data_IF_312341358981
#
_entry.id   IF_312341358981
#
_cell.length_a   1.000
_cell.length_b   1.000
_cell.length_c   1.000
_cell.angle_alpha   90.00
_cell.angle_beta   90.00
_cell.angle_gamma   90.00
#
_symmetry.space_group_name_H-M   'P 1'
#
loop_
_entity.id
_entity.type
_entity.pdbx_description
1 polymer ?
#
# COMPACT_ATOMS: atom_id res chain seq x y z
N UNK A 1 6.26 -10.06 -14.02
CA UNK A 1 7.42 -10.02 -12.68
C UNK A 1 7.07 -9.22 -11.98
N UNK A 2 6.99 -7.33 -12.53
CA UNK A 2 6.51 -6.67 -12.03
C UNK A 2 5.33 -6.10 -11.87
N UNK A 3 4.00 -6.46 -12.10
CA UNK A 3 3.36 -6.94 -11.60
C UNK A 3 3.35 -7.51 -10.70
N UNK A 4 3.19 -8.77 -10.19
CA UNK A 4 3.34 -9.55 -9.09
C UNK A 4 4.37 -8.80 -7.76
N UNK A 5 5.59 -8.30 -8.04
CA UNK A 5 6.00 -7.50 -7.21
C UNK A 5 5.21 -6.46 -6.67
N UNK A 6 4.36 -5.61 -7.54
CA UNK A 6 3.43 -4.35 -6.78
C UNK A 6 2.27 -5.29 -6.27
N UNK A 7 1.69 -6.21 -6.45
CA UNK A 7 0.83 -7.57 -5.44
C UNK A 7 1.68 -7.73 -4.40
N UNK A 8 2.69 -8.29 -3.96
CA UNK A 8 2.97 -8.82 -3.42
C UNK A 8 3.67 -7.71 -2.37
N UNK A 9 3.93 -6.58 -2.51
CA UNK A 9 4.15 -4.97 -1.60
C UNK A 9 2.88 -4.95 -1.49
N UNK A 10 1.66 -4.73 -2.29
CA UNK A 10 0.33 -4.54 -1.53
C UNK A 10 0.09 -5.69 -0.29
N UNK A 11 0.36 -7.22 -0.58
CA UNK A 11 -0.40 -7.68 0.40
C UNK A 11 0.24 -7.26 1.48
N UNK A 12 1.37 -6.95 1.58
CA UNK A 12 2.48 -6.84 3.14
C UNK A 12 1.67 -5.65 3.40
N UNK A 13 1.80 -4.57 3.03
CA UNK A 13 1.55 -3.26 3.03
C UNK A 13 0.06 -3.25 3.98
N UNK A 14 -0.85 -3.76 3.24
CA UNK A 14 -2.85 -4.66 3.97
C UNK A 14 -2.60 -5.66 4.90
N UNK A 15 -1.83 -7.01 4.68
CA UNK A 15 -2.31 -7.71 5.38
C UNK A 15 -0.91 -7.95 6.72
N UNK A 16 0.38 -7.24 6.61
CA UNK A 16 1.26 -7.66 7.84
C UNK A 16 0.48 -7.12 9.21
N UNK A 17 0.23 -8.02 10.43
CA UNK A 17 -0.01 -7.51 11.07
C UNK A 17 0.35 -6.48 12.02
N UNK A 18 1.78 -5.50 11.89
CA UNK A 18 2.37 -4.77 12.18
C UNK A 18 2.93 -3.49 10.87
N UNK A 19 1.58 -3.77 10.15
CA UNK A 19 2.32 -2.91 8.73
C UNK A 19 2.56 -1.41 8.73
N UNK A 20 1.87 -0.63 10.15
CA UNK A 20 2.09 0.73 9.97
C UNK A 20 3.62 0.63 10.63
N UNK A 21 4.53 -0.07 11.20
CA UNK A 21 5.64 -0.43 11.58
C UNK A 21 6.41 -0.04 10.02
N UNK A 22 6.20 -0.83 9.39
CA UNK A 22 7.07 -1.15 7.78
C UNK A 22 6.39 -0.34 6.71
N UNK A 23 5.25 0.45 6.84
CA UNK A 23 4.32 1.59 5.53
C UNK A 23 5.67 2.72 5.06
N UNK A 24 6.40 2.93 6.36
CA UNK A 24 7.21 3.81 5.64
C UNK A 24 8.63 3.58 4.22
N UNK A 25 9.15 1.69 4.23
CA UNK A 25 9.75 1.18 4.27
C UNK A 25 8.85 1.05 2.64
N UNK A 26 8.15 0.25 2.73
CA UNK A 26 7.40 -0.43 1.76
C UNK A 26 6.42 0.55 0.58
N UNK A 27 5.98 1.44 1.41
CA UNK A 27 5.32 2.45 0.55
C UNK A 27 6.61 3.01 -1.38
N UNK A 28 7.67 3.48 -1.14
CA UNK A 28 8.16 3.62 -2.40
C UNK A 28 8.07 2.36 -3.08
N UNK A 29 7.92 1.37 -2.73
CA UNK A 29 8.35 0.11 -3.71
C UNK A 29 6.77 0.12 -4.24
N UNK A 30 5.61 0.52 -3.50
CA UNK A 30 4.30 1.09 -3.94
C UNK A 30 4.34 1.70 -5.27
N UNK A 31 5.07 2.89 -4.36
CA UNK A 31 5.10 4.58 -5.71
C UNK A 31 5.59 4.24 -6.85
N UNK A 32 6.47 2.76 -7.14
CA UNK A 32 7.54 2.97 -7.81
C UNK A 32 6.76 2.40 -8.95
N UNK A 33 5.56 1.78 -8.46
CA UNK A 33 4.44 1.10 -9.80
C UNK A 33 3.93 2.21 -10.51
N UNK A 34 3.42 3.62 -10.29
CA UNK A 34 3.05 4.62 -10.97
C UNK A 34 3.29 5.21 -11.59
N UNK A 35 4.84 4.36 -12.03
CA UNK A 35 6.11 5.33 -13.01
C UNK A 35 6.51 3.93 -14.28
N UNK A 36 5.13 3.00 -13.88
CA UNK A 36 5.72 1.78 -15.04
C UNK A 36 5.45 1.84 -16.62
N UNK A 37 5.85 1.74 -17.50
CA UNK A 37 5.45 1.94 -18.88
C UNK A 37 4.14 0.70 -18.86
N UNK A 38 4.11 -0.22 -18.32
CA UNK A 38 2.98 -0.93 -18.43
C UNK A 38 1.64 -0.34 -17.46
N UNK A 39 0.37 -0.32 -18.44
CA UNK A 39 -0.55 0.57 -17.63
C UNK A 39 -1.27 -0.51 -16.56
N UNK A 40 -1.26 -1.83 -16.64
CA UNK A 40 -1.64 -2.85 -16.42
C UNK A 40 -0.78 -2.72 -14.42
N UNK A 41 0.15 -2.32 -14.70
CA UNK A 41 1.28 -2.52 -13.10
C UNK A 41 1.18 -1.01 -12.47
N UNK A 42 0.87 0.16 -13.55
CA UNK A 42 0.22 1.34 -12.89
C UNK A 42 -1.08 1.17 -12.39
N UNK A 43 -2.39 0.60 -13.01
CA UNK A 43 -3.16 0.38 -12.52
C UNK A 43 -3.34 -0.21 -10.85
N UNK A 44 -2.74 -1.60 -10.93
CA UNK A 44 -2.29 -1.99 -9.52
C UNK A 44 -1.63 -1.26 -8.48
N UNK A 45 -0.75 -0.56 -9.09
CA UNK A 45 -0.25 0.23 -7.64
C UNK A 45 -1.14 1.41 -7.07
N UNK A 46 -2.19 1.91 -8.36
CA UNK A 46 -3.23 2.79 -7.86
C UNK A 46 -4.20 1.86 -6.99
N UNK A 47 -4.37 1.10 -7.26
CA UNK A 47 -5.09 0.25 -6.58
C UNK A 47 -4.85 -0.23 -4.77
N UNK A 48 -3.44 -0.47 -4.99
CA UNK A 48 -3.37 -0.83 -4.05
C UNK A 48 -2.55 0.24 -3.10
N UNK A 49 -2.28 1.68 -3.44
CA UNK A 49 -2.22 2.88 -2.74
C UNK A 49 -3.59 3.32 -2.07
N UNK A 50 -4.63 3.11 -2.91
CA UNK A 50 -6.08 3.42 -2.19
C UNK A 50 -6.28 2.39 -1.29
N UNK A 51 -6.08 1.39 -1.20
CA UNK A 51 -6.46 0.19 -0.78
C UNK A 51 -5.47 0.65 0.99
N UNK A 52 -4.01 0.77 0.78
CA UNK A 52 -3.55 1.63 1.94
C UNK A 52 -3.80 2.36 2.37
N UNK A 53 -4.05 3.71 1.45
CA UNK A 53 -4.78 4.71 1.92
C UNK A 53 -6.10 4.54 2.62
N UNK A 54 -7.12 4.10 2.69
CA UNK A 54 -8.14 3.52 3.49
C UNK A 54 -7.97 2.58 4.83
N UNK A 55 -6.98 1.83 4.73
CA UNK A 55 -6.35 1.25 5.99
C UNK A 55 -6.17 2.72 6.83
N UNK A 56 -5.02 3.18 6.84
CA UNK A 56 -4.43 4.76 7.01
C UNK A 56 -5.12 5.30 7.70
N UNK A 57 -6.41 5.61 6.88
CA UNK A 57 -7.62 6.41 7.37
C UNK A 57 -8.41 5.81 8.80
N UNK A 58 -8.64 4.52 8.58
CA UNK A 58 -9.22 3.76 9.74
C UNK A 58 -8.49 3.42 10.97
N UNK A 59 -6.92 3.51 10.88
CA UNK A 59 -5.72 3.46 12.11
C UNK A 59 -6.29 4.56 12.75
N UNK A 60 -6.28 5.67 11.78
CA UNK A 60 -6.02 7.34 12.31
C UNK A 60 -7.51 7.74 13.20
N UNK A 61 -8.28 7.08 12.70
CA UNK A 61 -9.37 7.19 12.81
C UNK A 61 -9.95 6.66 14.38
N UNK A 62 -9.23 5.14 14.76
CA UNK A 62 -9.24 4.44 15.86
C UNK A 62 -8.84 4.93 16.80
N UNK A 63 -7.33 5.73 16.48
CA UNK A 63 -6.63 6.47 17.60
C UNK A 63 -7.29 7.63 18.44
N UNK A 64 -7.49 8.62 17.36
CA UNK A 64 -8.50 9.25 17.55
C UNK A 64 -9.79 9.10 18.41
N UNK A 65 -10.83 7.94 18.34
CA UNK A 65 -11.78 7.91 19.58
C UNK A 65 -11.55 7.40 20.54
N UNK A 66 -10.17 6.46 20.80
CA UNK A 66 -9.46 5.87 21.82
C UNK A 66 -8.67 6.92 22.58
N UNK A 67 -8.70 8.13 22.35
CA UNK A 67 -8.03 9.24 23.21
C UNK A 67 -8.80 10.15 23.56
#
# INVERSE_FOLDING_TARGET
VRLEWVRCVGAWMTGLRERVDHEARLLPYALSGLTDDNPQVVQEALHVLDAVGALHEADHAKELRDS
#
